data_IF_269504667897
#
_entry.id   IF_269504667897
#
_cell.length_a   1.000
_cell.length_b   1.000
_cell.length_c   1.000
_cell.angle_alpha   90.00
_cell.angle_beta   90.00
_cell.angle_gamma   90.00
#
_symmetry.space_group_name_H-M   'P 1'
#
loop_
_entity.id
_entity.type
_entity.pdbx_description
1 polymer ?
#
# COMPACT_ATOMS: atom_id res chain seq x y z
N UNK A 1 -1.34 8.61 -19.76
CA UNK A 1 -1.73 9.42 -19.05
C UNK A 1 -2.14 8.11 -17.65
N UNK A 2 -1.38 8.12 -16.85
CA UNK A 2 -1.81 7.08 -16.40
C UNK A 2 -2.55 7.34 -14.80
N UNK A 3 -4.41 7.02 -15.04
CA UNK A 3 -4.98 7.84 -13.98
C UNK A 3 -4.36 7.49 -12.56
N UNK A 4 -4.87 8.41 -11.70
CA UNK A 4 -4.81 7.90 -10.29
C UNK A 4 -5.22 6.92 -9.40
N UNK A 5 -5.92 6.10 -10.35
CA UNK A 5 -6.72 4.94 -10.22
C UNK A 5 -6.10 4.21 -10.43
N UNK A 6 -5.36 4.08 -11.62
CA UNK A 6 -4.06 3.03 -12.58
C UNK A 6 -2.50 3.04 -11.69
N UNK A 7 -2.28 4.23 -11.29
CA UNK A 7 -0.94 4.20 -10.37
C UNK A 7 -1.49 3.70 -8.45
N UNK A 8 -2.89 3.55 -8.88
CA UNK A 8 -3.26 2.99 -7.24
C UNK A 8 -3.18 1.35 -7.13
N UNK A 9 -3.41 0.91 -8.47
CA UNK A 9 -4.12 -0.54 -8.95
C UNK A 9 -2.49 -1.34 -8.84
N UNK A 10 -1.34 -0.61 -9.76
CA UNK A 10 -0.40 -0.79 -9.74
C UNK A 10 0.38 -0.70 -7.99
N UNK A 11 -0.06 0.31 -7.18
CA UNK A 11 0.69 -0.24 -5.99
C UNK A 11 0.22 -1.03 -4.98
N UNK A 12 -1.17 -1.65 -5.45
CA UNK A 12 -2.07 -3.01 -4.67
C UNK A 12 -1.40 -4.17 -5.45
N UNK A 13 -0.94 -4.44 -6.70
CA UNK A 13 -0.79 -5.12 -7.51
C UNK A 13 1.18 -5.62 -6.76
N UNK A 14 1.72 -4.65 -6.56
CA UNK A 14 3.26 -4.65 -6.00
C UNK A 14 2.70 -5.13 -4.83
N UNK A 15 2.39 -4.54 -3.75
CA UNK A 15 2.03 -4.58 -2.07
C UNK A 15 1.89 -6.31 -2.51
N UNK A 16 0.89 -7.29 -3.17
CA UNK A 16 0.21 -8.21 -3.31
C UNK A 16 1.38 -9.00 -3.54
N UNK A 17 2.26 -8.78 -4.31
CA UNK A 17 2.88 -9.46 -4.53
C UNK A 17 4.23 -9.66 -4.14
N UNK A 18 4.49 -8.34 -3.58
CA UNK A 18 5.47 -8.47 -2.30
C UNK A 18 5.29 -9.19 -1.14
N UNK A 19 4.11 -9.36 -0.35
CA UNK A 19 3.49 -10.08 0.43
C UNK A 19 3.84 -11.65 0.10
N UNK A 20 3.12 -12.10 -1.20
CA UNK A 20 3.33 -13.43 -1.76
C UNK A 20 4.19 -13.63 -1.26
N UNK A 21 5.56 -13.38 -1.87
CA UNK A 21 6.82 -13.64 -2.01
C UNK A 21 7.57 -13.78 -0.81
N UNK A 22 7.16 -13.11 -0.02
CA UNK A 22 7.78 -12.61 1.67
C UNK A 22 6.91 -13.58 2.26
N UNK A 23 5.81 -14.62 2.03
CA UNK A 23 5.02 -15.65 2.24
C UNK A 23 5.17 -16.90 1.77
N UNK A 24 5.87 -16.88 0.82
CA UNK A 24 6.52 -17.91 0.07
C UNK A 24 7.91 -18.81 0.86
N UNK A 25 8.24 -17.71 0.94
CA UNK A 25 9.82 -18.10 1.94
C UNK A 25 9.73 -18.72 3.41
N UNK A 26 8.56 -18.40 3.44
CA UNK A 26 8.18 -18.77 4.80
C UNK A 26 7.11 -20.43 4.94
N UNK A 27 7.26 -21.63 4.76
CA UNK A 27 6.86 -22.72 4.60
C UNK A 27 5.49 -22.65 5.97
N UNK A 28 4.59 -21.41 5.94
CA UNK A 28 3.47 -21.05 7.05
C UNK A 28 2.53 -21.54 6.02
N UNK A 29 1.34 -21.92 6.84
CA UNK A 29 -0.01 -22.85 6.45
C UNK A 29 -0.93 -21.58 5.80
N UNK A 30 -0.78 -22.37 4.32
CA UNK A 30 -2.33 -21.18 3.03
C UNK A 30 -2.98 -20.51 4.27
N UNK A 31 -3.43 -20.67 5.18
CA UNK A 31 -4.71 -19.61 5.85
C UNK A 31 -3.71 -18.78 6.83
N UNK A 32 -2.35 -18.67 7.03
CA UNK A 32 -1.93 -17.41 7.75
C UNK A 32 -1.08 -16.83 6.53
N UNK A 33 -0.83 -17.24 5.66
CA UNK A 33 -0.49 -16.17 4.18
C UNK A 33 -1.48 -15.49 3.69
N UNK A 34 -2.45 -15.40 3.69
CA UNK A 34 -3.94 -14.95 3.25
C UNK A 34 -4.15 -13.69 4.31
N UNK A 35 -4.47 -14.49 5.70
CA UNK A 35 -4.54 -12.90 6.87
C UNK A 35 -3.30 -11.90 6.57
N UNK A 36 -2.37 -12.92 6.26
CA UNK A 36 -0.87 -12.00 6.58
C UNK A 36 -1.00 -10.63 4.74
N UNK A 37 -1.46 -11.61 3.79
CA UNK A 37 -1.18 -10.67 2.31
C UNK A 37 -2.62 -9.24 2.94
N UNK A 38 -3.24 -9.80 3.55
CA UNK A 38 -4.73 -8.80 3.92
C UNK A 38 -4.10 -7.69 4.51
N UNK A 39 -3.36 -8.10 5.96
CA UNK A 39 -2.79 -7.29 7.34
C UNK A 39 -1.88 -6.54 6.15
N UNK A 40 -1.27 -6.89 5.83
CA UNK A 40 -0.17 -6.01 4.84
C UNK A 40 -0.34 -4.87 3.98
N UNK A 41 -1.48 -5.08 2.84
CA UNK A 41 -2.45 -4.50 1.85
C UNK A 41 -2.74 -3.57 2.78
N UNK A 42 -3.68 -3.64 3.72
CA UNK A 42 -4.31 -2.69 4.66
C UNK A 42 -3.23 -1.83 5.34
N UNK A 43 -2.04 -2.25 5.67
CA UNK A 43 -1.19 -0.99 6.86
C UNK A 43 0.00 -0.49 5.37
N UNK A 44 -0.32 -0.53 4.03
CA UNK A 44 0.47 -0.12 2.93
C UNK A 44 -0.42 0.38 2.37
N UNK A 45 -1.51 0.77 2.01
CA UNK A 45 -2.86 1.37 2.01
C UNK A 45 -2.99 2.58 2.75
N UNK A 46 -2.75 2.31 4.01
CA UNK A 46 -3.36 3.33 4.68
C UNK A 46 -1.89 3.73 5.12
N UNK A 47 -0.62 3.74 5.13
CA UNK A 47 0.64 4.70 4.65
C UNK A 47 0.34 5.71 3.74
N UNK A 48 0.11 4.74 2.77
CA UNK A 48 -0.09 5.36 1.48
C UNK A 48 -1.17 6.59 1.52
N UNK A 49 -2.01 6.96 2.10
CA UNK A 49 -3.44 7.79 2.78
C UNK A 49 -2.79 8.36 2.98
N UNK A 50 -2.06 8.00 4.75
CA UNK A 50 -1.33 9.44 5.38
C UNK A 50 -0.70 10.07 4.48
N UNK A 51 0.52 9.16 3.78
CA UNK A 51 1.59 10.10 3.36
C UNK A 51 1.30 11.18 2.05
N UNK A 52 -0.41 10.83 1.67
CA UNK A 52 -0.91 11.91 0.79
C UNK A 52 -1.58 12.81 1.66
N UNK A 53 -2.09 12.44 2.39
CA UNK A 53 -2.76 13.41 3.65
C UNK A 53 -1.89 14.80 4.20
N UNK A 54 -0.60 13.98 4.59
CA UNK A 54 0.43 15.27 5.23
C UNK A 54 1.04 15.93 3.49
N UNK A 55 1.28 15.17 2.76
CA UNK A 55 1.48 16.04 1.18
C UNK A 55 0.45 17.07 1.18
N UNK A 56 -1.29 17.57 1.30
CA UNK A 56 -1.84 18.25 1.28
C UNK A 56 -1.99 19.40 2.10
N UNK A 57 -1.87 18.77 3.75
CA UNK A 57 -1.39 19.68 4.76
C UNK A 57 -0.07 20.49 4.75
N UNK A 58 0.91 19.84 4.09
CA UNK A 58 2.24 20.73 3.71
C UNK A 58 2.15 21.57 2.52
N UNK A 59 1.01 20.89 1.71
CA UNK A 59 0.69 21.90 0.40
C UNK A 59 -0.17 23.19 0.92
N UNK A 60 -1.22 23.29 1.18
CA UNK A 60 -2.15 23.94 1.89
C UNK A 60 -1.19 25.03 3.08
N UNK A 61 -0.36 24.77 3.73
CA UNK A 61 0.47 25.32 4.70
C UNK A 61 1.50 26.03 4.06
N UNK A 62 2.63 25.52 3.08
CA UNK A 62 3.60 25.88 2.86
C UNK A 62 3.42 26.87 1.57
N UNK A 63 2.81 26.07 0.43
CA UNK A 63 3.44 26.68 -0.95
C UNK A 63 1.87 27.62 -1.11
N UNK A 64 0.64 27.87 -0.75
CA UNK A 64 -0.31 28.49 -0.42
C UNK A 64 -0.81 28.95 0.72
N UNK A 65 -0.38 30.19 0.92
CA UNK A 65 -0.71 30.69 2.58
C UNK A 65 -2.31 31.43 1.80
#
# INVERSE_FOLDING_TARGET
>A
MTTLFGQFCMLLIFSLALAAVASGFRDDDPKKILRGIVRRGLMFSGAVIAIGAVALLLDSWFLRP
#
